data_IF_847165527233
#
_entry.id   IF_847165527233
#
_cell.length_a   1.000
_cell.length_b   1.000
_cell.length_c   1.000
_cell.angle_alpha   90.00
_cell.angle_beta   90.00
_cell.angle_gamma   90.00
#
_symmetry.space_group_name_H-M   'P 1'
#
loop_
_entity.id
_entity.type
_entity.pdbx_description
1 polymer ?
2 non-polymer ?
3 water ?
#
# COMPACT_ATOMS: atom_id res chain seq x y z
N UNK A 10 14.28 16.34 5.77
CA UNK A 10 13.13 15.40 6.06
C UNK A 10 13.68 14.01 6.40
N UNK A 11 13.32 13.52 7.58
CA UNK A 11 13.80 12.23 8.17
C UNK A 11 12.58 11.34 8.35
N UNK A 12 12.77 10.01 8.34
CA UNK A 12 11.69 9.10 8.66
C UNK A 12 11.01 9.38 10.02
N UNK A 13 9.75 8.96 10.12
CA UNK A 13 8.87 9.09 11.30
C UNK A 13 9.42 8.26 12.48
N UNK A 14 9.95 7.06 12.23
CA UNK A 14 10.67 6.26 13.24
C UNK A 14 12.03 6.91 13.46
N UNK A 15 12.34 7.43 14.67
CA UNK A 15 13.65 8.07 14.89
C UNK A 15 14.79 7.04 14.79
N UNK A 16 14.48 5.75 14.84
CA UNK A 16 15.47 4.64 14.81
C UNK A 16 15.60 4.09 13.41
N UNK A 17 15.02 4.74 12.41
CA UNK A 17 15.10 4.25 11.01
C UNK A 17 16.54 3.82 10.71
N UNK A 18 16.70 2.65 10.13
CA UNK A 18 18.04 2.11 9.82
C UNK A 18 18.56 2.90 8.60
N UNK A 19 19.85 2.73 8.27
CA UNK A 19 20.56 3.51 7.23
C UNK A 19 19.80 3.34 5.89
N UNK A 20 19.46 2.11 5.55
CA UNK A 20 18.88 1.71 4.24
C UNK A 20 17.57 2.48 3.97
N UNK A 21 16.67 2.52 4.95
CA UNK A 21 15.38 3.26 4.92
C UNK A 21 15.63 4.77 4.85
N UNK A 22 16.62 5.27 5.57
CA UNK A 22 16.97 6.71 5.59
C UNK A 22 17.44 7.14 4.20
N UNK A 23 18.33 6.36 3.56
CA UNK A 23 18.97 6.75 2.27
C UNK A 23 17.90 6.72 1.16
N UNK A 24 16.96 5.75 1.20
CA UNK A 24 15.83 5.64 0.25
C UNK A 24 14.90 6.84 0.41
N UNK A 25 14.55 7.20 1.66
CA UNK A 25 13.59 8.30 1.96
C UNK A 25 14.16 9.63 1.44
N UNK A 26 15.43 9.89 1.71
CA UNK A 26 16.21 11.05 1.21
C UNK A 26 16.10 11.12 -0.33
N UNK A 27 16.42 10.01 -1.01
CA UNK A 27 16.34 9.86 -2.49
C UNK A 27 14.91 10.14 -3.02
N UNK A 28 13.88 9.62 -2.35
CA UNK A 28 12.46 9.93 -2.68
C UNK A 28 12.22 11.44 -2.53
N UNK A 29 12.78 12.07 -1.50
CA UNK A 29 12.52 13.51 -1.21
C UNK A 29 13.12 14.40 -2.31
N UNK A 30 14.16 13.94 -3.01
CA UNK A 30 14.85 14.69 -4.08
C UNK A 30 14.18 14.65 -5.46
N UNK A 31 13.26 13.72 -5.73
CA UNK A 31 12.85 13.41 -7.13
C UNK A 31 12.01 14.52 -7.75
N UNK A 32 11.08 15.22 -7.05
CA UNK A 32 10.36 16.34 -7.68
C UNK A 32 11.30 17.43 -8.24
N UNK A 33 12.49 17.63 -7.65
CA UNK A 33 13.52 18.63 -8.09
C UNK A 33 14.39 18.07 -9.23
N UNK A 34 14.36 16.76 -9.46
CA UNK A 34 15.30 16.01 -10.34
C UNK A 34 15.06 16.39 -11.82
N UNK A 35 16.13 16.76 -12.53
CA UNK A 35 16.11 17.12 -13.98
C UNK A 35 15.55 15.94 -14.78
N UNK A 36 16.26 14.81 -14.80
CA UNK A 36 15.94 13.62 -15.61
C UNK A 36 14.83 12.79 -14.99
N UNK A 37 15.10 11.53 -14.69
CA UNK A 37 14.09 10.56 -14.24
C UNK A 37 13.58 10.96 -12.85
N UNK A 38 12.26 10.88 -12.61
CA UNK A 38 11.61 11.42 -11.38
C UNK A 38 10.31 10.71 -11.02
N UNK A 39 9.83 9.77 -11.84
CA UNK A 39 8.52 9.06 -11.60
C UNK A 39 8.76 7.55 -11.56
N UNK A 40 8.75 6.97 -10.37
CA UNK A 40 9.05 5.54 -10.11
C UNK A 40 7.88 4.65 -10.57
N UNK A 41 8.16 3.65 -11.41
CA UNK A 41 7.17 2.65 -11.88
C UNK A 41 7.09 1.52 -10.85
N UNK A 42 5.97 0.81 -10.89
CA UNK A 42 5.69 -0.35 -10.03
C UNK A 42 4.60 -1.20 -10.64
N UNK A 43 4.41 -2.39 -10.10
CA UNK A 43 3.21 -3.24 -10.32
C UNK A 43 2.93 -3.98 -9.00
N UNK A 44 1.68 -4.34 -8.80
CA UNK A 44 1.26 -5.22 -7.67
C UNK A 44 1.50 -6.65 -8.16
N UNK A 45 2.33 -7.45 -7.48
CA UNK A 45 2.68 -8.81 -7.94
C UNK A 45 1.64 -9.83 -7.48
N UNK A 46 0.82 -9.46 -6.49
CA UNK A 46 -0.31 -10.28 -6.05
C UNK A 46 -0.26 -10.59 -4.56
N UNK A 47 -1.16 -11.48 -4.14
CA UNK A 47 -1.39 -11.87 -2.72
C UNK A 47 -0.54 -13.11 -2.41
N UNK A 48 0.26 -13.03 -1.33
CA UNK A 48 1.15 -14.13 -0.86
C UNK A 48 0.29 -15.36 -0.58
N UNK A 49 0.54 -16.46 -1.31
CA UNK A 49 -0.02 -17.80 -0.98
C UNK A 49 -1.51 -17.87 -1.35
N UNK A 50 -1.90 -17.43 -2.55
CA UNK A 50 -3.22 -17.82 -3.10
C UNK A 50 -3.02 -18.36 -4.53
N UNK A 51 -3.99 -19.14 -4.98
CA UNK A 51 -3.95 -19.75 -6.32
C UNK A 51 -4.24 -18.73 -7.39
N UNK A 52 -3.84 -19.06 -8.62
CA UNK A 52 -4.30 -18.42 -9.86
C UNK A 52 -3.62 -17.08 -10.08
N UNK A 53 -4.23 -16.27 -10.96
CA UNK A 53 -3.61 -15.06 -11.55
C UNK A 53 -3.35 -14.04 -10.43
N UNK A 54 -4.16 -14.03 -9.37
CA UNK A 54 -4.08 -13.00 -8.30
C UNK A 54 -2.97 -13.29 -7.30
N UNK A 55 -2.50 -14.55 -7.26
CA UNK A 55 -1.41 -14.98 -6.37
C UNK A 55 -0.11 -14.22 -6.63
N UNK A 56 0.65 -13.96 -5.58
CA UNK A 56 1.96 -13.31 -5.72
C UNK A 56 2.94 -14.21 -6.48
N UNK A 57 3.69 -13.57 -7.38
CA UNK A 57 4.84 -14.11 -8.15
C UNK A 57 5.47 -12.94 -8.90
N UNK A 58 6.51 -13.21 -9.70
CA UNK A 58 7.21 -12.22 -10.57
C UNK A 58 6.50 -12.12 -11.92
N UNK A 59 5.44 -12.91 -12.13
CA UNK A 59 4.71 -13.01 -13.42
C UNK A 59 4.29 -11.60 -13.83
N UNK A 60 3.70 -10.82 -12.92
CA UNK A 60 3.18 -9.44 -13.21
C UNK A 60 4.30 -8.55 -13.76
N UNK A 61 5.47 -8.61 -13.14
CA UNK A 61 6.66 -7.87 -13.57
C UNK A 61 7.19 -8.38 -14.89
N UNK A 62 7.32 -9.70 -15.03
CA UNK A 62 7.91 -10.36 -16.22
C UNK A 62 7.08 -10.05 -17.46
N UNK A 63 5.75 -9.97 -17.34
CA UNK A 63 4.81 -9.69 -18.45
C UNK A 63 5.03 -8.26 -18.93
N UNK A 64 5.33 -7.35 -18.00
CA UNK A 64 5.64 -5.93 -18.34
C UNK A 64 7.02 -5.87 -19.01
N UNK A 65 8.04 -6.56 -18.49
CA UNK A 65 9.35 -6.73 -19.17
C UNK A 65 9.11 -7.22 -20.59
N UNK A 66 8.21 -8.19 -20.79
CA UNK A 66 7.93 -8.75 -22.15
C UNK A 66 7.24 -7.67 -22.97
N UNK A 67 6.32 -6.90 -22.40
CA UNK A 67 5.52 -5.95 -23.20
C UNK A 67 6.32 -4.67 -23.47
N UNK A 68 7.16 -4.23 -22.52
CA UNK A 68 7.77 -2.88 -22.51
C UNK A 68 9.31 -2.94 -22.58
N UNK A 69 9.90 -4.09 -22.25
CA UNK A 69 11.37 -4.25 -22.12
C UNK A 69 11.92 -3.65 -20.85
N UNK A 70 11.05 -3.22 -19.93
CA UNK A 70 11.37 -2.64 -18.59
C UNK A 70 10.68 -3.46 -17.50
N UNK A 71 11.37 -3.74 -16.40
CA UNK A 71 10.79 -4.31 -15.16
C UNK A 71 10.44 -3.14 -14.24
N UNK A 72 9.23 -3.10 -13.66
CA UNK A 72 8.87 -2.02 -12.74
C UNK A 72 9.88 -1.91 -11.59
N UNK A 73 10.18 -0.67 -11.17
CA UNK A 73 11.14 -0.33 -10.09
C UNK A 73 10.58 -0.83 -8.74
N UNK A 74 9.30 -0.60 -8.48
CA UNK A 74 8.63 -1.08 -7.24
C UNK A 74 7.87 -2.39 -7.51
N UNK A 75 8.13 -3.45 -6.74
CA UNK A 75 7.27 -4.67 -6.73
C UNK A 75 6.49 -4.67 -5.42
N UNK A 76 5.15 -4.68 -5.55
CA UNK A 76 4.21 -4.74 -4.42
C UNK A 76 3.76 -6.16 -4.17
N UNK A 77 3.59 -6.51 -2.89
CA UNK A 77 2.89 -7.73 -2.45
C UNK A 77 1.91 -7.37 -1.34
N UNK A 78 0.90 -8.21 -1.17
CA UNK A 78 -0.11 -8.10 -0.09
C UNK A 78 -0.06 -9.41 0.68
N UNK A 79 0.03 -9.33 2.00
CA UNK A 79 0.36 -10.45 2.91
C UNK A 79 -0.91 -11.27 3.24
N UNK A 80 -2.12 -10.75 2.98
CA UNK A 80 -3.34 -11.23 3.67
C UNK A 80 -4.54 -11.48 2.74
N UNK A 81 -5.35 -12.47 3.10
CA UNK A 81 -6.58 -12.90 2.39
C UNK A 81 -7.77 -12.78 3.35
N UNK A 82 -8.08 -11.53 3.72
CA UNK A 82 -9.17 -11.19 4.65
C UNK A 82 -10.53 -11.66 4.16
N UNK A 83 -10.67 -11.96 2.86
CA UNK A 83 -11.94 -12.44 2.26
C UNK A 83 -12.20 -13.88 2.70
N UNK A 84 -11.14 -14.62 3.08
CA UNK A 84 -11.28 -16.03 3.54
C UNK A 84 -11.48 -16.05 5.05
N UNK A 85 -12.38 -16.92 5.49
CA UNK A 85 -12.50 -17.36 6.91
C UNK A 85 -11.36 -18.32 7.25
N UNK A 86 -10.97 -18.33 8.53
CA UNK A 86 -10.07 -19.32 9.18
C UNK A 86 -10.80 -20.03 10.32
N UNK A 87 -10.12 -20.99 10.94
CA UNK A 87 -10.49 -21.53 12.25
C UNK A 87 -10.34 -20.39 13.27
N UNK A 88 -11.33 -20.21 14.18
CA UNK A 88 -11.12 -19.39 15.38
C UNK A 88 -9.84 -19.90 16.04
N UNK A 89 -8.91 -19.00 16.34
CA UNK A 89 -7.61 -19.32 16.93
C UNK A 89 -6.54 -19.58 15.89
N UNK A 90 -6.87 -19.62 14.60
CA UNK A 90 -5.86 -19.83 13.51
C UNK A 90 -5.87 -18.60 12.62
N UNK A 91 -6.27 -17.43 13.14
CA UNK A 91 -6.53 -16.24 12.30
C UNK A 91 -5.26 -15.81 11.55
N UNK A 92 -4.07 -16.04 12.11
CA UNK A 92 -2.78 -15.66 11.51
C UNK A 92 -2.49 -16.54 10.28
N UNK A 93 -3.24 -17.64 10.10
CA UNK A 93 -3.15 -18.48 8.88
C UNK A 93 -3.51 -17.63 7.65
N UNK A 94 -4.27 -16.55 7.82
CA UNK A 94 -4.78 -15.70 6.70
C UNK A 94 -3.75 -14.63 6.30
N UNK A 95 -2.58 -14.62 6.99
CA UNK A 95 -1.38 -13.79 6.69
C UNK A 95 -0.26 -14.72 6.29
N UNK A 96 0.41 -14.45 5.17
CA UNK A 96 1.54 -15.24 4.63
C UNK A 96 2.57 -14.27 4.04
N UNK A 97 3.86 -14.57 4.19
CA UNK A 97 4.97 -13.72 3.70
C UNK A 97 6.03 -14.55 2.96
N UNK A 98 5.64 -15.66 2.33
CA UNK A 98 6.54 -16.49 1.46
C UNK A 98 6.92 -15.65 0.22
N UNK A 99 6.18 -14.57 -0.03
CA UNK A 99 6.50 -13.62 -1.11
C UNK A 99 7.86 -12.96 -0.85
N UNK A 100 8.27 -12.87 0.41
CA UNK A 100 9.51 -12.16 0.84
C UNK A 100 10.72 -12.64 0.04
N UNK A 101 10.84 -13.92 -0.24
CA UNK A 101 12.03 -14.44 -0.94
C UNK A 101 12.24 -13.66 -2.25
N UNK A 102 11.21 -13.53 -3.07
CA UNK A 102 11.28 -12.84 -4.39
C UNK A 102 11.55 -11.34 -4.17
N UNK A 103 10.88 -10.73 -3.18
CA UNK A 103 11.04 -9.30 -2.83
C UNK A 103 12.49 -9.03 -2.46
N UNK A 104 13.16 -9.95 -1.78
CA UNK A 104 14.60 -9.79 -1.41
C UNK A 104 15.48 -9.81 -2.68
N UNK A 105 15.24 -10.71 -3.63
CA UNK A 105 16.00 -10.76 -4.92
C UNK A 105 15.78 -9.42 -5.63
N UNK A 106 14.55 -8.90 -5.54
CA UNK A 106 14.14 -7.63 -6.21
C UNK A 106 14.97 -6.48 -5.62
N UNK A 107 15.00 -6.34 -4.29
CA UNK A 107 15.85 -5.31 -3.63
C UNK A 107 17.30 -5.49 -4.06
N UNK A 108 17.80 -6.72 -4.07
CA UNK A 108 19.20 -7.07 -4.44
C UNK A 108 19.47 -6.62 -5.88
N UNK A 109 18.50 -6.70 -6.80
CA UNK A 109 18.66 -6.23 -8.21
C UNK A 109 18.49 -4.71 -8.34
N UNK A 110 18.12 -4.02 -7.26
CA UNK A 110 18.11 -2.54 -7.19
C UNK A 110 16.70 -1.99 -7.32
N UNK A 111 15.70 -2.83 -7.05
CA UNK A 111 14.29 -2.42 -7.00
C UNK A 111 13.89 -2.04 -5.59
N UNK A 112 12.69 -1.47 -5.46
CA UNK A 112 12.02 -1.19 -4.16
C UNK A 112 10.87 -2.17 -3.92
N UNK A 113 10.56 -2.40 -2.65
CA UNK A 113 9.52 -3.35 -2.19
C UNK A 113 8.42 -2.53 -1.49
N UNK A 114 7.16 -2.88 -1.75
CA UNK A 114 5.94 -2.29 -1.19
C UNK A 114 5.04 -3.41 -0.65
N UNK A 115 4.49 -3.23 0.54
CA UNK A 115 3.68 -4.27 1.23
C UNK A 115 2.37 -3.62 1.64
N UNK A 116 1.25 -4.23 1.28
CA UNK A 116 -0.10 -3.92 1.81
C UNK A 116 -0.58 -5.20 2.49
N UNK A 117 -1.76 -5.18 3.11
CA UNK A 117 -2.39 -6.41 3.66
C UNK A 117 -3.90 -6.21 3.74
N UNK A 118 -4.66 -6.94 2.93
CA UNK A 118 -6.14 -7.05 3.04
C UNK A 118 -6.44 -7.85 4.31
N UNK A 119 -6.31 -7.22 5.47
CA UNK A 119 -6.33 -7.91 6.77
C UNK A 119 -7.71 -8.48 7.05
N UNK A 120 -7.77 -9.67 7.67
CA UNK A 120 -8.99 -10.12 8.34
C UNK A 120 -9.46 -9.12 9.41
N UNK A 121 -10.73 -9.21 9.77
CA UNK A 121 -11.42 -8.32 10.72
C UNK A 121 -11.28 -8.92 12.12
N UNK A 122 -10.40 -8.37 12.97
CA UNK A 122 -10.10 -8.99 14.26
C UNK A 122 -11.27 -8.99 15.25
N UNK A 123 -12.36 -8.31 14.92
CA UNK A 123 -13.54 -8.31 15.82
C UNK A 123 -14.18 -9.70 15.84
N UNK A 124 -13.99 -10.53 14.81
CA UNK A 124 -14.71 -11.81 14.58
C UNK A 124 -13.74 -12.98 14.71
N UNK A 125 -14.06 -13.89 15.62
CA UNK A 125 -13.40 -15.21 15.73
C UNK A 125 -13.52 -15.90 14.36
N UNK A 126 -12.41 -16.45 13.88
CA UNK A 126 -12.35 -17.15 12.58
C UNK A 126 -12.41 -16.18 11.43
N UNK A 127 -12.40 -14.87 11.72
CA UNK A 127 -12.65 -13.82 10.71
C UNK A 127 -13.97 -14.14 10.01
N UNK A 128 -14.94 -14.66 10.78
CA UNK A 128 -16.23 -15.25 10.29
C UNK A 128 -17.42 -14.60 10.97
N UNK A 129 -18.02 -13.55 10.38
CA UNK A 129 -19.20 -12.90 10.96
C UNK A 129 -20.60 -13.48 10.61
N UNK A 130 -20.66 -14.65 9.95
CA UNK A 130 -21.93 -15.31 9.58
C UNK A 130 -22.52 -14.68 8.33
N UNK A 131 -21.63 -14.33 7.40
CA UNK A 131 -21.89 -13.44 6.25
C UNK A 131 -21.77 -14.20 4.93
N UNK A 132 -21.18 -15.40 4.92
CA UNK A 132 -20.96 -16.16 3.68
C UNK A 132 -19.53 -16.00 3.19
N UNK A 133 -18.75 -15.17 3.87
CA UNK A 133 -17.30 -15.04 3.58
C UNK A 133 -16.57 -14.47 4.80
N UNK A 134 -15.28 -14.17 4.59
CA UNK A 134 -14.38 -13.53 5.56
C UNK A 134 -14.87 -12.14 5.87
N UNK A 135 -14.35 -11.54 6.94
CA UNK A 135 -14.81 -10.24 7.46
C UNK A 135 -14.10 -9.03 6.86
N UNK A 136 -13.26 -9.19 5.83
CA UNK A 136 -12.52 -8.06 5.19
C UNK A 136 -13.44 -6.86 4.96
N UNK A 137 -14.64 -7.09 4.41
CA UNK A 137 -15.59 -6.02 3.99
C UNK A 137 -16.85 -6.06 4.87
N UNK A 138 -16.75 -6.64 6.06
CA UNK A 138 -17.78 -6.60 7.12
C UNK A 138 -17.59 -5.35 7.98
N UNK A 139 -18.48 -4.37 7.88
CA UNK A 139 -18.50 -3.16 8.72
C UNK A 139 -18.66 -3.59 10.18
N UNK A 140 -18.18 -2.76 11.09
CA UNK A 140 -18.38 -2.91 12.55
C UNK A 140 -18.69 -1.52 13.12
N UNK A 141 -19.49 -1.46 14.17
CA UNK A 141 -19.89 -0.21 14.86
C UNK A 141 -18.65 0.47 15.45
N UNK A 142 -18.77 1.74 15.83
CA UNK A 142 -17.69 2.43 16.57
C UNK A 142 -17.38 1.68 17.89
N UNK A 143 -18.40 1.16 18.60
CA UNK A 143 -18.19 0.43 19.90
C UNK A 143 -17.37 -0.85 19.66
N UNK A 144 -17.68 -1.57 18.57
CA UNK A 144 -17.02 -2.85 18.20
C UNK A 144 -15.56 -2.56 17.84
N UNK A 145 -15.36 -1.53 17.02
CA UNK A 145 -14.05 -1.05 16.55
C UNK A 145 -13.21 -0.69 17.79
N UNK A 146 -13.81 -0.02 18.77
CA UNK A 146 -13.11 0.51 19.97
C UNK A 146 -12.47 -0.66 20.75
N UNK A 147 -13.09 -1.83 20.72
CA UNK A 147 -12.63 -3.04 21.47
C UNK A 147 -11.27 -3.50 20.91
N UNK A 148 -10.96 -3.17 19.67
CA UNK A 148 -9.66 -3.58 19.06
C UNK A 148 -8.52 -2.84 19.78
N UNK A 149 -8.84 -1.72 20.46
CA UNK A 149 -7.87 -0.85 21.16
C UNK A 149 -7.96 -0.97 22.70
N UNK A 150 -8.88 -1.77 23.24
CA UNK A 150 -9.02 -2.02 24.71
C UNK A 150 -8.22 -3.25 25.11
N UNK A 151 -7.31 -3.08 26.08
CA UNK A 151 -6.43 -4.16 26.60
C UNK A 151 -7.34 -5.33 27.00
N UNK A 152 -6.95 -6.56 26.66
CA UNK A 152 -7.56 -7.78 27.22
C UNK A 152 -8.72 -8.33 26.43
N UNK A 153 -9.21 -7.68 25.38
CA UNK A 153 -10.38 -8.15 24.60
C UNK A 153 -9.94 -9.21 23.61
N UNK A 154 -10.87 -10.07 23.19
CA UNK A 154 -10.68 -11.06 22.10
C UNK A 154 -10.37 -10.37 20.79
N UNK A 155 -11.01 -9.25 20.48
CA UNK A 155 -10.68 -8.46 19.27
C UNK A 155 -9.22 -7.99 19.34
N UNK A 156 -8.80 -7.42 20.47
CA UNK A 156 -7.42 -6.87 20.56
C UNK A 156 -6.44 -8.03 20.44
N UNK A 157 -6.76 -9.21 20.98
CA UNK A 157 -5.84 -10.38 21.00
C UNK A 157 -5.59 -10.90 19.56
N UNK A 158 -6.66 -10.97 18.76
CA UNK A 158 -6.58 -11.41 17.35
C UNK A 158 -5.84 -10.34 16.54
N UNK A 159 -6.16 -9.09 16.80
CA UNK A 159 -5.52 -7.92 16.16
C UNK A 159 -4.00 -8.08 16.26
N UNK A 160 -3.48 -8.17 17.48
CA UNK A 160 -2.02 -8.29 17.77
C UNK A 160 -1.47 -9.59 17.14
N UNK A 161 -2.24 -10.67 17.13
CA UNK A 161 -1.81 -11.96 16.54
C UNK A 161 -1.60 -11.79 15.03
N UNK A 162 -2.54 -11.08 14.40
CA UNK A 162 -2.47 -10.69 12.96
C UNK A 162 -1.22 -9.84 12.75
N UNK A 163 -1.02 -8.82 13.59
CA UNK A 163 0.12 -7.88 13.53
C UNK A 163 1.43 -8.66 13.72
N UNK A 164 1.44 -9.67 14.58
CA UNK A 164 2.68 -10.41 14.92
C UNK A 164 3.15 -11.06 13.61
N UNK A 165 2.23 -11.64 12.86
CA UNK A 165 2.57 -12.45 11.67
C UNK A 165 2.96 -11.48 10.55
N UNK A 166 2.41 -10.26 10.53
CA UNK A 166 2.84 -9.21 9.55
C UNK A 166 4.28 -8.81 9.91
N UNK A 167 4.48 -8.50 11.18
CA UNK A 167 5.78 -8.10 11.76
C UNK A 167 6.84 -9.16 11.45
N UNK A 168 6.52 -10.44 11.59
CA UNK A 168 7.45 -11.57 11.33
C UNK A 168 8.01 -11.39 9.94
N UNK A 169 7.12 -11.12 8.97
CA UNK A 169 7.43 -10.95 7.55
C UNK A 169 8.25 -9.69 7.32
N UNK A 170 7.90 -8.61 8.01
CA UNK A 170 8.63 -7.32 7.87
C UNK A 170 10.00 -7.43 8.55
N UNK A 171 10.11 -8.20 9.63
CA UNK A 171 11.39 -8.40 10.34
C UNK A 171 12.35 -9.18 9.43
N UNK A 172 11.85 -10.20 8.73
CA UNK A 172 12.72 -10.95 7.82
C UNK A 172 13.31 -9.95 6.84
N UNK A 173 12.49 -9.07 6.28
CA UNK A 173 12.94 -8.10 5.25
C UNK A 173 13.96 -7.14 5.87
N UNK A 174 13.71 -6.70 7.10
CA UNK A 174 14.64 -5.85 7.89
C UNK A 174 15.99 -6.57 7.90
N UNK A 175 16.02 -7.84 8.31
CA UNK A 175 17.26 -8.62 8.53
C UNK A 175 18.01 -8.84 7.20
N UNK A 176 17.40 -8.61 6.03
CA UNK A 176 18.09 -8.69 4.71
C UNK A 176 18.38 -7.28 4.19
N UNK A 177 18.24 -6.26 5.04
CA UNK A 177 18.60 -4.87 4.73
C UNK A 177 17.64 -4.21 3.75
N UNK A 178 16.37 -4.64 3.72
CA UNK A 178 15.36 -4.21 2.70
C UNK A 178 14.46 -3.13 3.29
N UNK A 179 14.51 -1.85 2.87
CA UNK A 179 13.50 -0.90 3.30
C UNK A 179 12.18 -1.35 2.68
N UNK A 180 11.06 -0.98 3.29
CA UNK A 180 9.71 -1.36 2.79
C UNK A 180 8.83 -0.11 2.77
N UNK A 181 8.21 0.13 1.62
CA UNK A 181 7.09 1.08 1.47
C UNK A 181 5.85 0.37 2.02
N UNK A 182 5.61 0.56 3.32
CA UNK A 182 4.59 -0.16 4.11
C UNK A 182 3.29 0.62 4.08
N UNK A 183 2.24 0.03 3.51
CA UNK A 183 0.90 0.67 3.28
C UNK A 183 -0.19 -0.07 4.08
N UNK A 184 -0.27 0.16 5.42
CA UNK A 184 -1.34 -0.43 6.22
C UNK A 184 -2.63 0.40 6.13
N UNK A 185 -3.77 -0.26 6.27
CA UNK A 185 -5.11 0.32 6.51
C UNK A 185 -5.41 1.38 5.43
N UNK A 186 -5.20 1.00 4.16
CA UNK A 186 -5.42 1.88 2.97
C UNK A 186 -6.93 2.11 2.70
N UNK A 187 -7.27 3.12 1.91
CA UNK A 187 -8.66 3.38 1.45
C UNK A 187 -9.60 3.48 2.67
N UNK A 188 -9.08 4.05 3.77
CA UNK A 188 -9.76 4.09 5.08
C UNK A 188 -10.94 5.06 5.05
N UNK A 189 -10.99 5.95 4.06
CA UNK A 189 -12.10 6.94 3.87
C UNK A 189 -13.20 6.31 3.01
N UNK A 190 -12.96 5.09 2.51
CA UNK A 190 -13.98 4.26 1.84
C UNK A 190 -14.76 3.44 2.83
N UNK A 191 -16.03 3.17 2.50
CA UNK A 191 -16.98 2.38 3.33
C UNK A 191 -16.77 0.85 3.19
N UNK A 192 -15.82 0.35 2.39
CA UNK A 192 -15.79 -1.10 2.04
C UNK A 192 -15.02 -1.93 3.09
N UNK A 193 -13.77 -1.60 3.38
CA UNK A 193 -12.98 -2.35 4.40
C UNK A 193 -13.56 -2.12 5.81
N UNK A 194 -13.33 -3.10 6.68
CA UNK A 194 -13.80 -3.09 8.10
C UNK A 194 -13.15 -1.93 8.85
N UNK A 195 -11.91 -1.58 8.48
CA UNK A 195 -11.12 -0.51 9.15
C UNK A 195 -11.52 0.87 8.60
N UNK A 196 -12.36 0.94 7.55
CA UNK A 196 -12.70 2.20 6.85
C UNK A 196 -13.94 2.90 7.41
N UNK A 197 -14.51 3.83 6.63
CA UNK A 197 -15.69 4.63 7.03
C UNK A 197 -16.93 3.72 7.17
N UNK A 198 -17.83 4.08 8.08
CA UNK A 198 -19.21 3.51 8.23
C UNK A 198 -20.04 3.79 6.98
N UNK A 199 -19.92 5.01 6.44
CA UNK A 199 -20.79 5.54 5.37
C UNK A 199 -20.03 5.93 4.12
N UNK A 200 -20.76 6.20 3.05
CA UNK A 200 -20.27 6.72 1.75
C UNK A 200 -20.09 8.24 1.90
N UNK A 201 -18.84 8.70 2.05
CA UNK A 201 -18.48 10.15 2.18
C UNK A 201 -19.05 10.75 3.47
N UNK A 202 -19.36 9.96 4.50
CA UNK A 202 -19.94 10.48 5.77
C UNK A 202 -18.82 11.11 6.59
N UNK A 203 -19.14 12.10 7.41
CA UNK A 203 -18.15 12.77 8.28
C UNK A 203 -18.36 12.30 9.72
N UNK A 204 -17.92 11.08 10.02
CA UNK A 204 -18.02 10.48 11.38
C UNK A 204 -16.74 10.76 12.17
N UNK A 205 -16.74 11.80 13.02
CA UNK A 205 -15.58 12.24 13.82
C UNK A 205 -15.04 11.09 14.69
N UNK A 206 -15.93 10.21 15.15
CA UNK A 206 -15.53 9.23 16.17
C UNK A 206 -14.87 8.05 15.42
N UNK A 207 -15.35 7.65 14.23
CA UNK A 207 -14.66 6.69 13.32
C UNK A 207 -13.29 7.24 12.92
N UNK A 208 -13.23 8.50 12.51
CA UNK A 208 -11.97 9.22 12.15
C UNK A 208 -10.99 9.10 13.33
N UNK A 209 -11.44 9.41 14.54
CA UNK A 209 -10.59 9.34 15.77
C UNK A 209 -10.12 7.90 15.94
N UNK A 210 -11.03 6.91 15.86
CA UNK A 210 -10.69 5.47 16.08
C UNK A 210 -9.65 5.01 15.04
N UNK A 211 -9.81 5.40 13.77
CA UNK A 211 -8.86 5.03 12.69
C UNK A 211 -7.47 5.59 13.00
N UNK A 212 -7.37 6.88 13.27
CA UNK A 212 -6.11 7.56 13.70
C UNK A 212 -5.48 6.72 14.84
N UNK A 213 -6.29 6.34 15.83
CA UNK A 213 -5.82 5.60 17.02
C UNK A 213 -5.35 4.21 16.57
N UNK A 214 -6.06 3.57 15.64
CA UNK A 214 -5.69 2.22 15.17
C UNK A 214 -4.33 2.26 14.44
N UNK A 215 -4.16 3.18 13.49
CA UNK A 215 -2.90 3.37 12.72
C UNK A 215 -1.73 3.60 13.70
N UNK A 216 -1.96 4.45 14.71
CA UNK A 216 -0.94 4.81 15.73
C UNK A 216 -0.59 3.56 16.54
N UNK A 217 -1.60 2.75 16.84
CA UNK A 217 -1.40 1.44 17.49
C UNK A 217 -0.42 0.60 16.66
N UNK A 218 -0.58 0.56 15.34
CA UNK A 218 0.28 -0.28 14.46
C UNK A 218 1.69 0.30 14.51
N UNK A 219 1.77 1.61 14.35
CA UNK A 219 3.04 2.37 14.34
C UNK A 219 3.84 2.01 15.60
N UNK A 220 3.34 2.25 16.81
CA UNK A 220 4.14 2.06 18.04
C UNK A 220 4.41 0.58 18.26
N UNK A 221 3.46 -0.30 17.95
CA UNK A 221 3.69 -1.77 18.14
C UNK A 221 4.92 -2.13 17.30
N UNK A 222 4.94 -1.69 16.06
CA UNK A 222 5.98 -2.06 15.07
C UNK A 222 7.26 -1.29 15.40
N UNK A 223 7.15 -0.04 15.81
CA UNK A 223 8.35 0.84 16.01
C UNK A 223 9.08 0.48 17.32
N UNK A 224 8.33 0.30 18.40
CA UNK A 224 8.89 0.00 19.75
C UNK A 224 9.07 -1.51 19.89
N UNK A 225 8.01 -2.24 20.19
CA UNK A 225 8.01 -3.70 20.43
C UNK A 225 8.78 -4.46 19.35
N UNK A 226 8.62 -4.16 18.06
CA UNK A 226 9.08 -5.07 16.97
C UNK A 226 10.35 -4.53 16.32
N UNK A 227 10.80 -3.33 16.71
CA UNK A 227 12.05 -2.75 16.22
C UNK A 227 12.14 -2.82 14.70
N UNK A 228 11.07 -2.40 14.01
CA UNK A 228 10.98 -2.42 12.53
C UNK A 228 11.50 -1.07 11.97
N UNK A 229 12.82 -0.98 11.89
CA UNK A 229 13.62 0.22 11.54
C UNK A 229 13.57 0.48 10.02
N UNK A 230 13.10 -0.49 9.23
CA UNK A 230 13.25 -0.49 7.75
C UNK A 230 11.99 0.03 7.04
N UNK A 231 10.98 0.47 7.80
CA UNK A 231 9.64 0.81 7.24
C UNK A 231 9.56 2.32 6.99
N UNK A 232 9.04 2.64 5.80
CA UNK A 232 8.56 3.98 5.40
C UNK A 232 7.05 3.87 5.26
N UNK A 233 6.33 4.59 6.13
CA UNK A 233 4.90 4.42 6.44
C UNK A 233 4.06 5.18 5.41
N UNK A 234 3.28 4.46 4.59
CA UNK A 234 2.39 5.06 3.55
C UNK A 234 0.95 5.21 4.06
N UNK A 235 0.41 6.42 3.96
CA UNK A 235 -0.99 6.80 4.27
C UNK A 235 -1.70 7.11 2.93
N UNK A 236 -2.49 6.17 2.42
CA UNK A 236 -3.09 6.20 1.07
C UNK A 236 -4.59 6.05 1.17
N UNK A 237 -5.36 7.15 1.34
CA UNK A 237 -6.80 7.10 1.15
C UNK A 237 -7.22 6.82 -0.30
N UNK A 238 -8.52 6.60 -0.49
CA UNK A 238 -9.12 6.43 -1.83
C UNK A 238 -9.31 7.81 -2.46
N UNK A 239 -8.88 7.97 -3.70
CA UNK A 239 -8.99 9.23 -4.47
C UNK A 239 -10.47 9.54 -4.76
N UNK A 240 -11.35 8.54 -4.78
CA UNK A 240 -12.76 8.72 -5.22
C UNK A 240 -13.70 8.77 -4.00
N UNK A 241 -13.18 9.14 -2.84
CA UNK A 241 -13.98 9.39 -1.61
C UNK A 241 -13.52 10.67 -0.93
N UNK A 242 -14.37 11.21 -0.07
CA UNK A 242 -14.18 12.52 0.59
C UNK A 242 -13.43 12.28 1.92
N UNK A 243 -13.15 13.36 2.63
CA UNK A 243 -12.62 13.36 4.02
C UNK A 243 -11.27 12.64 4.03
N UNK A 244 -10.52 12.77 2.93
CA UNK A 244 -9.26 12.04 2.72
C UNK A 244 -8.32 12.20 3.93
N UNK A 245 -8.02 13.44 4.34
CA UNK A 245 -7.07 13.71 5.45
C UNK A 245 -7.77 13.69 6.82
N UNK A 246 -9.10 13.54 6.90
CA UNK A 246 -9.78 13.39 8.21
C UNK A 246 -9.22 12.17 8.92
N UNK A 247 -8.61 11.21 8.20
CA UNK A 247 -8.10 9.92 8.76
C UNK A 247 -6.59 9.98 9.03
N UNK A 248 -5.95 11.13 8.78
CA UNK A 248 -4.47 11.29 8.86
C UNK A 248 -4.03 11.21 10.32
N UNK A 249 -3.18 10.25 10.69
CA UNK A 249 -2.71 10.13 12.07
C UNK A 249 -1.72 11.22 12.52
N UNK A 250 -1.14 11.99 11.59
CA UNK A 250 -0.25 13.12 11.94
C UNK A 250 1.17 12.93 11.41
N UNK A 251 1.88 14.03 11.22
CA UNK A 251 3.23 14.08 10.57
C UNK A 251 4.20 13.10 11.26
N UNK A 252 3.99 12.77 12.55
CA UNK A 252 4.89 11.89 13.33
C UNK A 252 4.73 10.40 13.02
N UNK A 253 3.72 10.04 12.23
CA UNK A 253 3.29 8.63 11.99
C UNK A 253 3.39 8.24 10.52
N UNK A 254 3.72 9.19 9.65
CA UNK A 254 3.54 9.06 8.17
C UNK A 254 4.81 9.55 7.48
N UNK A 255 5.33 8.74 6.56
CA UNK A 255 6.52 9.06 5.73
C UNK A 255 6.12 9.48 4.31
N UNK A 256 5.15 8.79 3.70
CA UNK A 256 4.74 8.97 2.28
C UNK A 256 3.24 9.18 2.22
N UNK A 257 2.80 10.21 1.51
CA UNK A 257 1.39 10.50 1.20
C UNK A 257 1.00 9.75 -0.07
N UNK A 258 -0.08 8.99 -0.03
CA UNK A 258 -0.55 8.16 -1.15
C UNK A 258 -1.98 8.48 -1.50
N UNK A 259 -2.36 8.25 -2.75
CA UNK A 259 -3.77 8.00 -3.14
C UNK A 259 -3.85 6.68 -3.92
N UNK A 260 -4.91 5.91 -3.66
CA UNK A 260 -5.40 4.79 -4.50
C UNK A 260 -6.38 5.39 -5.53
N UNK A 261 -6.05 5.33 -6.82
CA UNK A 261 -6.68 6.15 -7.89
C UNK A 261 -7.15 5.25 -9.04
N UNK A 262 -8.43 4.90 -9.04
CA UNK A 262 -9.11 4.16 -10.14
C UNK A 262 -10.13 5.10 -10.83
N UNK A 263 -10.04 5.20 -12.15
CA UNK A 263 -10.87 6.14 -12.96
C UNK A 263 -10.78 5.72 -14.42
N UNK A 264 -11.73 6.14 -15.26
CA UNK A 264 -11.64 5.91 -16.73
C UNK A 264 -10.99 7.13 -17.39
N UNK A 265 -10.84 8.24 -16.67
CA UNK A 265 -10.23 9.50 -17.14
C UNK A 265 -9.14 9.93 -16.15
N UNK A 266 -7.86 9.63 -16.45
CA UNK A 266 -6.73 9.97 -15.57
C UNK A 266 -6.58 11.42 -15.11
N UNK A 267 -7.06 12.39 -15.88
CA UNK A 267 -7.04 13.83 -15.54
C UNK A 267 -7.96 14.17 -14.35
N UNK A 268 -8.93 13.32 -14.01
CA UNK A 268 -10.03 13.55 -13.02
C UNK A 268 -9.57 13.38 -11.55
N UNK A 269 -8.27 13.17 -11.27
CA UNK A 269 -7.74 12.99 -9.90
C UNK A 269 -8.18 14.14 -8.99
N UNK A 270 -8.84 13.82 -7.88
CA UNK A 270 -9.12 14.77 -6.77
C UNK A 270 -8.38 14.29 -5.50
N UNK A 271 -8.03 15.24 -4.61
CA UNK A 271 -7.23 14.99 -3.40
C UNK A 271 -5.77 15.46 -3.52
N UNK A 272 -5.28 15.79 -4.72
CA UNK A 272 -3.84 16.10 -4.95
C UNK A 272 -3.34 17.18 -3.98
N UNK A 273 -3.94 18.36 -3.98
CA UNK A 273 -3.43 19.48 -3.14
C UNK A 273 -3.73 19.22 -1.67
N UNK A 274 -4.87 18.64 -1.34
CA UNK A 274 -5.15 18.19 0.04
C UNK A 274 -3.96 17.37 0.55
N UNK A 275 -3.47 16.43 -0.26
CA UNK A 275 -2.47 15.42 0.16
C UNK A 275 -1.07 16.02 0.16
N UNK A 276 -0.78 16.92 -0.78
CA UNK A 276 0.50 17.68 -0.82
C UNK A 276 0.65 18.48 0.48
N UNK A 277 -0.47 18.81 1.12
CA UNK A 277 -0.55 19.53 2.40
C UNK A 277 0.19 18.84 3.52
N UNK A 278 0.29 17.51 3.46
CA UNK A 278 1.01 16.69 4.47
C UNK A 278 2.50 16.98 4.41
N UNK A 279 2.98 17.53 3.29
CA UNK A 279 4.40 17.90 3.07
C UNK A 279 5.24 16.62 3.11
N UNK A 280 4.74 15.58 2.45
CA UNK A 280 5.42 14.27 2.36
C UNK A 280 5.58 13.92 0.90
N UNK A 281 6.61 13.13 0.52
CA UNK A 281 6.64 12.50 -0.79
C UNK A 281 5.27 11.86 -1.08
N UNK A 282 4.75 12.15 -2.27
CA UNK A 282 3.40 11.76 -2.71
C UNK A 282 3.51 10.77 -3.87
N UNK A 283 2.73 9.70 -3.78
CA UNK A 283 2.66 8.65 -4.81
C UNK A 283 1.23 8.22 -5.05
N UNK A 284 0.96 7.82 -6.27
CA UNK A 284 -0.24 7.06 -6.65
C UNK A 284 0.10 5.58 -6.44
N UNK A 285 -0.06 5.14 -5.20
CA UNK A 285 0.49 3.83 -4.75
C UNK A 285 -0.46 2.70 -5.17
N UNK A 286 -1.62 3.05 -5.72
CA UNK A 286 -2.50 2.05 -6.36
C UNK A 286 -3.24 2.76 -7.49
N UNK A 287 -3.26 2.15 -8.68
CA UNK A 287 -3.64 2.82 -9.96
C UNK A 287 -4.24 1.79 -10.92
N UNK A 288 -5.23 2.20 -11.70
CA UNK A 288 -5.82 1.40 -12.78
C UNK A 288 -7.14 1.99 -13.25
N UNK A 289 -7.77 1.38 -14.28
CA UNK A 289 -9.10 1.80 -14.71
C UNK A 289 -10.21 1.47 -13.71
N UNK A 290 -11.37 2.11 -13.91
CA UNK A 290 -12.68 1.75 -13.29
C UNK A 290 -13.26 0.57 -14.06
N UNK A 291 -13.36 0.72 -15.38
CA UNK A 291 -13.88 -0.29 -16.32
C UNK A 291 -12.72 -1.16 -16.78
N UNK A 292 -12.80 -2.45 -16.46
CA UNK A 292 -11.79 -3.50 -16.67
C UNK A 292 -11.87 -4.03 -18.12
N UNK A 293 -11.98 -3.16 -19.11
CA UNK A 293 -12.29 -3.55 -20.51
C UNK A 293 -11.07 -3.37 -21.45
N UNK A 294 -9.85 -3.19 -20.91
CA UNK A 294 -8.60 -3.05 -21.69
C UNK A 294 -8.42 -1.74 -22.47
N UNK A 295 -9.23 -0.71 -22.21
CA UNK A 295 -9.16 0.59 -22.96
C UNK A 295 -8.32 1.66 -22.26
N UNK A 296 -8.01 1.51 -20.96
CA UNK A 296 -7.24 2.49 -20.16
C UNK A 296 -5.87 2.73 -20.81
N UNK A 297 -5.58 3.98 -21.16
CA UNK A 297 -4.30 4.38 -21.78
C UNK A 297 -3.32 4.76 -20.67
N UNK A 298 -2.32 3.91 -20.43
CA UNK A 298 -1.31 4.09 -19.35
C UNK A 298 -0.28 5.17 -19.73
N UNK A 299 -0.07 5.42 -21.03
CA UNK A 299 0.80 6.52 -21.53
C UNK A 299 0.12 7.85 -21.20
N UNK A 300 -1.20 7.91 -21.33
CA UNK A 300 -1.99 9.12 -20.98
C UNK A 300 -1.77 9.38 -19.49
N UNK A 301 -1.85 8.34 -18.66
CA UNK A 301 -1.71 8.47 -17.19
C UNK A 301 -0.33 9.04 -16.90
N UNK A 302 0.71 8.47 -17.49
CA UNK A 302 2.11 8.90 -17.22
C UNK A 302 2.26 10.38 -17.61
N UNK A 303 1.75 10.77 -18.77
CA UNK A 303 1.83 12.18 -19.25
C UNK A 303 0.98 13.07 -18.33
N UNK A 304 -0.21 12.62 -17.95
CA UNK A 304 -1.14 13.44 -17.14
C UNK A 304 -0.49 13.75 -15.80
N UNK A 305 0.08 12.73 -15.18
CA UNK A 305 0.90 12.86 -13.95
C UNK A 305 1.98 13.92 -14.20
N UNK A 306 2.91 13.61 -15.11
CA UNK A 306 4.09 14.46 -15.42
C UNK A 306 3.67 15.91 -15.57
N UNK A 307 2.57 16.20 -16.29
CA UNK A 307 2.17 17.58 -16.68
C UNK A 307 1.30 18.21 -15.59
N UNK A 308 0.39 17.45 -14.96
CA UNK A 308 -0.66 18.01 -14.08
C UNK A 308 -0.38 17.73 -12.60
N UNK A 309 0.26 16.61 -12.27
CA UNK A 309 0.52 16.23 -10.86
C UNK A 309 2.01 16.01 -10.65
N UNK A 310 2.88 16.99 -10.99
CA UNK A 310 4.33 16.80 -10.99
C UNK A 310 5.00 16.40 -9.68
N UNK A 311 4.38 16.64 -8.53
CA UNK A 311 4.95 16.24 -7.21
C UNK A 311 4.90 14.72 -7.06
N UNK A 312 4.04 14.06 -7.85
CA UNK A 312 3.88 12.58 -7.85
C UNK A 312 5.22 11.92 -8.19
N UNK A 313 5.71 11.01 -7.33
CA UNK A 313 7.03 10.34 -7.53
C UNK A 313 6.87 8.83 -7.78
N UNK A 314 5.67 8.25 -7.73
CA UNK A 314 5.50 6.82 -8.07
C UNK A 314 4.07 6.56 -8.55
N UNK A 315 3.93 5.54 -9.40
CA UNK A 315 2.65 4.97 -9.87
C UNK A 315 2.78 3.44 -9.87
N UNK A 316 1.83 2.79 -9.18
CA UNK A 316 1.81 1.32 -9.00
C UNK A 316 0.45 0.83 -9.45
N UNK A 317 0.35 0.41 -10.72
CA UNK A 317 -0.82 -0.30 -11.21
C UNK A 317 -1.09 -1.57 -10.40
N UNK A 318 -2.36 -1.89 -10.26
CA UNK A 318 -2.80 -3.19 -9.69
C UNK A 318 -2.62 -4.28 -10.74
N UNK A 319 -2.91 -5.53 -10.37
CA UNK A 319 -2.66 -6.74 -11.20
C UNK A 319 -3.94 -7.03 -11.97
N UNK A 320 -4.13 -8.27 -12.46
CA UNK A 320 -5.38 -8.69 -13.16
C UNK A 320 -5.64 -7.79 -14.38
N UNK A 321 -6.83 -7.20 -14.42
CA UNK A 321 -7.36 -6.46 -15.57
C UNK A 321 -6.97 -5.01 -15.46
N UNK A 322 -6.28 -4.68 -14.37
CA UNK A 322 -5.76 -3.32 -14.10
C UNK A 322 -4.34 -3.19 -14.64
N UNK A 323 -3.64 -4.30 -14.88
CA UNK A 323 -2.22 -4.32 -15.36
C UNK A 323 -2.10 -3.56 -16.67
N UNK A 324 -1.01 -2.78 -16.85
CA UNK A 324 -0.70 -2.18 -18.14
C UNK A 324 -0.79 -3.17 -19.30
N UNK A 325 -0.33 -4.40 -19.08
CA UNK A 325 -0.35 -5.53 -20.04
C UNK A 325 -1.77 -5.78 -20.56
N UNK A 326 -2.78 -5.68 -19.69
CA UNK A 326 -4.19 -5.96 -20.06
C UNK A 326 -4.86 -4.66 -20.55
N UNK A 327 -4.09 -3.66 -20.91
CA UNK A 327 -4.59 -2.30 -21.27
C UNK A 327 -3.71 -1.71 -22.39
N UNK A 328 -3.79 -0.40 -22.63
CA UNK A 328 -3.19 0.23 -23.83
C UNK A 328 -1.91 1.01 -23.49
N UNK A 329 -0.93 0.92 -24.38
CA UNK A 329 0.30 1.74 -24.43
C UNK A 329 1.10 1.57 -23.13
N UNK A 330 1.20 0.37 -22.60
CA UNK A 330 2.17 0.07 -21.51
C UNK A 330 3.59 0.45 -21.98
N UNK A 331 3.98 0.05 -23.18
CA UNK A 331 5.35 0.24 -23.70
C UNK A 331 5.72 1.72 -23.61
N UNK A 332 4.91 2.61 -24.18
CA UNK A 332 5.12 4.09 -24.21
C UNK A 332 5.20 4.64 -22.79
N UNK A 333 4.30 4.17 -21.92
CA UNK A 333 4.17 4.63 -20.52
C UNK A 333 5.50 4.38 -19.76
N UNK A 334 6.06 3.17 -19.90
CA UNK A 334 7.19 2.67 -19.10
C UNK A 334 8.55 3.11 -19.67
N UNK A 335 8.56 3.57 -20.94
CA UNK A 335 9.76 4.05 -21.69
C UNK A 335 9.77 5.58 -21.78
N UNK A 336 8.75 6.28 -21.26
CA UNK A 336 8.80 7.74 -20.98
C UNK A 336 10.15 8.10 -20.36
N UNK A 337 10.84 9.10 -20.92
CA UNK A 337 12.17 9.57 -20.48
C UNK A 337 12.25 9.88 -18.99
N UNK A 338 11.14 10.30 -18.35
CA UNK A 338 11.09 10.77 -16.93
C UNK A 338 10.75 9.61 -15.96
N UNK A 339 10.53 8.40 -16.48
CA UNK A 339 10.13 7.23 -15.65
C UNK A 339 11.36 6.46 -15.13
N UNK A 340 11.35 6.15 -13.84
CA UNK A 340 12.35 5.27 -13.14
C UNK A 340 11.83 3.82 -13.13
N UNK A 341 12.51 2.92 -13.83
CA UNK A 341 12.28 1.45 -13.77
C UNK A 341 13.47 0.77 -13.07
N UNK A 342 13.42 -0.55 -12.93
CA UNK A 342 14.52 -1.35 -12.35
C UNK A 342 15.74 -1.15 -13.24
N UNK A 343 16.91 -0.92 -12.62
CA UNK A 343 18.16 -0.54 -13.32
C UNK A 343 18.41 0.96 -13.27
N UNK A 344 17.43 1.80 -12.93
CA UNK A 344 17.51 3.29 -13.05
C UNK A 344 17.72 3.95 -11.67
N UNK A 345 17.84 3.20 -10.60
CA UNK A 345 17.88 3.80 -9.23
C UNK A 345 19.34 3.94 -8.81
N UNK A 346 19.82 5.18 -8.59
CA UNK A 346 21.20 5.47 -8.12
C UNK A 346 21.16 6.16 -6.74
N UNK A 347 21.64 5.44 -5.71
CA UNK A 347 21.63 5.83 -4.26
C UNK A 347 23.05 5.68 -3.67
N UNK A 348 23.65 6.78 -3.17
CA UNK A 348 24.98 6.85 -2.49
C UNK A 348 25.39 5.50 -1.85
#
# INVERSE_FOLDING_TARGET
GSHMMTSSTAVPANPSADNSAKKVYQWLNGLPDSNGKKLISGIFGGYSNIGGDSGFSLAQGNAIKDATGKFPAIYGADYARGWDVSAPGDEASLIDHSCNSDLISHWKNGGLVAISHHLPNPFYAGNNPGTGEGGLKKAISNDEFATILQDGTGARQRWLSLLDKVAEGLQELRDNGVPVLYRPLHEMNGEWFWWGATGYNTNDATRQDLYRRLYQDVFSYFVNTKGLTNLLWVFSPDANRDHKTAYYPGAGYVDIAGLDFYTDNPASLSGYDEMLGLNKPFGLVEVGPSTTNGQYDYAVLVNTILQNFPKTIMFVPWNDGWSPVKNQNAAAAFNNGSVINLGDISISW
#
